data_IF_796625889383
#
_entry.id   IF_796625889383
#
_cell.length_a   1.000
_cell.length_b   1.000
_cell.length_c   1.000
_cell.angle_alpha   90.00
_cell.angle_beta   90.00
_cell.angle_gamma   90.00
#
_symmetry.space_group_name_H-M   'P 1'
#
loop_
_entity.id
_entity.type
_entity.pdbx_description
1 polymer ?
#
# COMPACT_ATOMS: atom_id res chain seq x y z
N UNK A 1 13.09 20.23 -8.08
CA UNK A 1 13.00 19.21 -8.83
C UNK A 1 12.54 18.54 -7.61
N UNK A 2 11.73 17.02 -7.34
CA UNK A 2 11.44 16.15 -6.53
C UNK A 2 12.34 14.90 -6.17
N UNK A 3 13.19 14.80 -5.04
CA UNK A 3 13.84 13.91 -4.97
C UNK A 3 13.19 12.47 -5.24
N UNK A 4 13.52 11.58 -5.36
CA UNK A 4 13.27 10.02 -5.26
C UNK A 4 13.84 9.64 -3.87
N UNK A 5 12.63 8.72 -3.57
CA UNK A 5 13.00 8.25 -1.77
C UNK A 5 12.42 6.82 -2.05
N UNK A 6 12.99 6.09 -1.34
CA UNK A 6 12.83 4.57 -0.63
C UNK A 6 11.14 4.70 -0.41
N UNK A 7 10.08 4.14 -0.59
CA UNK A 7 8.65 4.30 -0.74
C UNK A 7 8.10 2.81 -0.41
N UNK A 8 7.44 2.56 0.42
CA UNK A 8 6.36 1.33 0.01
C UNK A 8 5.34 1.46 -0.34
N UNK A 9 4.84 0.86 -1.49
CA UNK A 9 4.12 0.01 -2.12
C UNK A 9 3.08 -1.07 -2.05
N UNK A 10 2.16 -1.14 -1.41
CA UNK A 10 1.33 -2.22 -1.15
C UNK A 10 0.52 -2.32 -2.26
N UNK A 11 0.61 -3.48 -3.44
CA UNK A 11 -0.69 -3.77 -4.10
C UNK A 11 -1.51 -4.62 -3.47
N UNK A 12 -2.74 -4.37 -4.40
CA UNK A 12 -3.99 -5.28 -4.26
C UNK A 12 -4.45 -6.57 -5.89
N UNK A 13 -5.01 -7.30 -5.18
CA UNK A 13 -5.51 -8.22 -6.49
C UNK A 13 -6.84 -7.54 -7.14
N UNK A 14 -7.66 -7.24 -6.54
CA UNK A 14 -8.80 -6.61 -6.37
C UNK A 14 -9.14 -4.94 -6.25
N UNK A 15 -9.77 -3.84 -6.96
CA UNK A 15 -10.26 -2.98 -6.24
C UNK A 15 -10.79 -2.73 -5.19
N UNK A 16 -11.84 -4.03 -4.83
CA UNK A 16 -12.47 -4.29 -3.75
C UNK A 16 -11.16 -4.22 -2.22
N UNK A 17 -10.63 -4.82 -2.55
CA UNK A 17 -9.16 -4.86 -1.32
C UNK A 17 -8.84 -4.03 -1.31
N UNK A 18 -8.12 -2.81 -2.84
CA UNK A 18 -7.63 -2.09 -2.04
C UNK A 18 -8.67 -0.33 -1.57
N UNK A 19 -10.07 -0.30 -1.96
CA UNK A 19 -11.13 0.15 -1.50
C UNK A 19 -11.10 -0.09 0.21
N UNK A 20 -11.05 -1.30 0.46
CA UNK A 20 -11.14 -2.26 2.20
C UNK A 20 -10.14 -1.63 2.50
N UNK A 21 -8.98 -1.56 1.95
CA UNK A 21 -7.57 -1.13 2.79
C UNK A 21 -7.71 0.50 3.37
N UNK A 22 -8.04 1.01 2.18
CA UNK A 22 -7.95 2.72 2.39
C UNK A 22 -8.57 2.90 3.55
N UNK A 23 -9.80 2.38 3.74
CA UNK A 23 -10.91 2.46 4.60
C UNK A 23 -10.43 2.15 5.60
N UNK A 24 -9.66 1.05 5.66
CA UNK A 24 -9.81 0.55 7.19
C UNK A 24 -7.96 1.27 8.18
N UNK A 25 -7.44 1.95 6.67
CA UNK A 25 -6.20 2.84 7.48
C UNK A 25 -6.64 4.05 7.80
N UNK A 26 -7.78 5.06 7.19
CA UNK A 26 -7.99 5.82 7.41
C UNK A 26 -8.79 5.88 8.80
N UNK A 27 -9.74 4.75 9.11
CA UNK A 27 -10.30 4.51 10.49
C UNK A 27 -9.61 4.25 11.55
N UNK A 28 -8.56 3.73 11.21
CA UNK A 28 -7.56 3.18 12.34
C UNK A 28 -5.74 4.27 12.22
N UNK A 29 -6.09 5.49 11.88
CA UNK A 29 -5.27 6.22 11.43
C UNK A 29 -3.85 5.78 11.41
N UNK A 30 -3.83 4.80 10.14
CA UNK A 30 -2.69 4.41 9.97
C UNK A 30 -2.15 5.00 8.81
N UNK A 31 -0.58 5.46 8.82
CA UNK A 31 0.00 6.26 7.94
C UNK A 31 -0.11 5.42 6.47
N UNK A 32 -0.14 6.17 4.95
CA UNK A 32 0.15 6.49 3.90
C UNK A 32 -1.63 6.83 3.43
N UNK A 33 -1.38 6.59 2.23
CA UNK A 33 -2.51 7.19 1.33
C UNK A 33 -2.72 6.14 -0.30
N UNK A 34 -3.89 6.05 -0.91
CA UNK A 34 -3.88 5.24 -2.40
C UNK A 34 -3.10 6.31 -2.91
N UNK A 35 -2.67 5.42 -3.92
CA UNK A 35 -2.25 5.71 -5.30
C UNK A 35 -2.42 4.64 -6.47
N UNK A 36 -1.77 5.48 -7.72
CA UNK A 36 -2.35 4.55 -8.61
C UNK A 36 -0.96 3.54 -8.44
N UNK A 37 -0.83 2.53 -8.97
CA UNK A 37 0.65 1.40 -8.95
C UNK A 37 1.50 2.08 -10.06
N UNK A 38 2.45 2.15 -9.13
CA UNK A 38 3.60 2.70 -9.87
C UNK A 38 4.23 1.81 -11.32
N UNK A 39 4.63 2.63 -12.57
CA UNK A 39 5.09 1.81 -13.45
C UNK A 39 5.68 1.02 -13.22
N UNK A 40 7.06 0.97 -12.33
CA UNK A 40 7.92 0.11 -12.19
C UNK A 40 7.38 -1.27 -11.33
N UNK A 41 5.71 -1.41 -10.49
CA UNK A 41 5.15 -2.27 -10.47
C UNK A 41 4.53 -2.91 -11.89
N UNK A 42 4.67 -4.22 -12.23
CA UNK A 42 3.19 -4.35 -13.37
C UNK A 42 2.00 -5.73 -12.47
N UNK A 43 1.96 -5.92 -11.65
CA UNK A 43 1.27 -6.63 -10.32
C UNK A 43 -0.20 -5.84 -10.06
N UNK A 44 -1.19 -6.29 -9.74
CA UNK A 44 -2.49 -5.73 -9.06
C UNK A 44 -3.06 -4.74 -9.72
N UNK A 45 -4.64 -4.65 -9.24
CA UNK A 45 -5.60 -3.63 -9.55
C UNK A 45 -5.68 -2.56 -10.51
N UNK A 46 -4.22 -1.82 -10.20
CA UNK A 46 -3.93 -0.69 -10.71
C UNK A 46 -3.77 0.62 -9.54
N UNK A 47 -4.69 0.10 -8.35
CA UNK A 47 -4.44 0.98 -7.02
C UNK A 47 -3.24 0.33 -6.20
N UNK A 48 -2.97 1.35 -5.39
CA UNK A 48 -2.12 0.57 -4.49
C UNK A 48 -1.95 1.89 -3.24
N UNK A 49 -1.50 1.51 -1.79
CA UNK A 49 -1.45 1.72 -1.05
C UNK A 49 0.40 2.08 -1.06
N UNK A 50 1.01 3.92 -0.50
CA UNK A 50 1.72 4.31 -0.42
C UNK A 50 2.03 4.73 1.06
N UNK A 51 3.47 4.16 1.52
CA UNK A 51 4.03 4.32 3.01
C UNK A 51 4.97 4.74 2.81
N UNK A 52 5.28 5.02 4.33
CA UNK A 52 7.03 4.72 4.40
C UNK A 52 7.82 3.58 4.52
N UNK A 53 8.77 3.40 4.31
CA UNK A 53 9.49 1.68 4.63
C UNK A 53 9.80 1.33 5.24
N UNK A 54 9.67 2.16 6.66
CA UNK A 54 9.43 1.49 8.24
C UNK A 54 8.31 0.96 8.47
N UNK A 55 7.10 1.57 7.94
CA UNK A 55 5.64 1.25 8.34
C UNK A 55 5.79 -0.04 7.32
N UNK A 56 6.09 -0.69 7.19
CA UNK A 56 5.92 -2.01 5.99
C UNK A 56 5.56 -3.21 7.72
N UNK A 57 6.43 -3.56 8.48
CA UNK A 57 5.38 -4.32 9.44
C UNK A 57 3.93 -4.06 10.45
N UNK A 58 4.31 -2.58 10.56
CA UNK A 58 2.86 -2.43 10.83
C UNK A 58 1.56 -2.50 10.08
N UNK A 59 1.60 -2.36 9.01
CA UNK A 59 0.83 -2.15 7.78
C UNK A 59 0.48 -4.15 7.63
N UNK A 60 1.09 -4.45 7.54
CA UNK A 60 1.51 -6.35 7.03
C UNK A 60 0.85 -6.72 8.55
N UNK A 61 0.93 -6.69 9.60
CA UNK A 61 0.59 -7.01 11.08
C UNK A 61 -0.94 -5.99 10.73
N UNK A 62 -1.80 -5.09 11.12
CA UNK A 62 -2.74 -4.48 10.87
C UNK A 62 -3.59 -5.18 10.00
N UNK A 63 -2.76 -5.56 8.68
CA UNK A 63 -3.92 -6.12 7.37
C UNK A 63 -3.95 -7.65 7.64
N UNK A 64 -3.13 -7.75 8.41
CA UNK A 64 -3.50 -9.72 8.40
C UNK A 64 -4.46 -9.78 10.23
N UNK A 65 -4.38 -9.33 10.80
CA UNK A 65 -5.19 -8.75 11.86
C UNK A 65 -6.61 -9.00 11.63
N UNK A 66 -6.65 -7.30 10.55
CA UNK A 66 -7.93 -7.28 10.51
C UNK A 66 -8.70 -8.30 9.33
N UNK A 67 -8.08 -9.44 8.50
CA UNK A 67 -8.14 -10.30 7.75
C UNK A 67 -8.21 -9.75 6.39
N UNK A 68 -7.74 -8.21 6.02
CA UNK A 68 -7.33 -8.03 4.73
C UNK A 68 -6.51 -8.28 3.99
N UNK A 69 -6.58 -8.82 2.78
CA UNK A 69 -5.75 -9.27 1.95
C UNK A 69 -5.07 -8.46 0.55
N UNK A 70 -3.77 -9.20 0.44
CA UNK A 70 -3.33 -7.85 -0.70
C UNK A 70 -2.67 -8.26 -1.13
N UNK A 71 -1.74 -8.20 -2.56
CA UNK A 71 -1.41 -8.70 -3.81
C UNK A 71 0.67 -8.63 -3.40
N UNK A 72 1.05 -8.03 -3.28
CA UNK A 72 2.38 -7.58 -2.84
C UNK A 72 3.31 -6.32 -2.04
N UNK A 73 3.92 -6.37 -1.19
CA UNK A 73 4.74 -5.00 -1.07
C UNK A 73 5.48 -5.06 -1.54
N UNK A 74 6.37 -3.79 -1.77
CA UNK A 74 7.43 -3.10 -2.46
C UNK A 74 8.24 -1.91 -1.88
N UNK A 75 9.11 -2.00 -2.02
CA UNK A 75 10.14 -0.71 -1.67
C UNK A 75 10.97 -0.23 -2.93
N UNK A 76 9.82 0.82 -3.43
CA UNK A 76 10.78 1.37 -4.47
C UNK A 76 11.18 2.72 -4.51
N UNK A 77 12.04 3.53 -5.07
CA UNK A 77 11.92 4.91 -5.36
C UNK A 77 10.90 5.60 -6.04
N UNK A 78 9.84 6.32 -5.70
CA UNK A 78 9.18 7.37 -6.48
C UNK A 78 9.04 8.49 -5.92
#
# INVERSE_FOLDING_TARGET
>A
MREKKDTLVVTFQTTTQAMAAEKFCMENGLPGRIIPVPREITAGCGLSWKAAPEDREKLAAAFTEAGLGWDGMYVIKI
#
